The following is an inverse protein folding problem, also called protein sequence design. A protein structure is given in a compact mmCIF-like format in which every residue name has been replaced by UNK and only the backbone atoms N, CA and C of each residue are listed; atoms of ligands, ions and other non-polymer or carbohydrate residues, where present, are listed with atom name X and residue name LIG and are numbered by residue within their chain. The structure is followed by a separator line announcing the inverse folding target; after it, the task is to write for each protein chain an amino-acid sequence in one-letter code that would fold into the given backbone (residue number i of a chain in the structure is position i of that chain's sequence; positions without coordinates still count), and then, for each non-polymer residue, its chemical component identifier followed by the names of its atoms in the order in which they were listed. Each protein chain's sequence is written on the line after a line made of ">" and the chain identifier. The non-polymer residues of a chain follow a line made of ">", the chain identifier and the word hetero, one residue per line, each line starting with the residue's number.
data_IF_550294361016
#
_entry.id   IF_550294361016
#
_cell.length_a   1.000
_cell.length_b   1.000
_cell.length_c   1.000
_cell.angle_alpha   90.00
_cell.angle_beta   90.00
_cell.angle_gamma   90.00
#
_symmetry.space_group_name_H-M   'P 1'
#
loop_
_entity.id
_entity.type
_entity.pdbx_description
1 polymer ?
#
# COMPACT_ATOMS: atom_id res chain seq x y z
N UNK A 1 -6.37 18.21 30.73
CA UNK A 1 -5.69 17.41 29.39
C UNK A 1 -5.86 18.19 28.20
N UNK A 2 -4.85 18.49 27.50
CA UNK A 2 -4.57 19.14 26.21
C UNK A 2 -4.50 17.96 25.51
N UNK A 3 -5.93 17.53 25.08
CA UNK A 3 -6.07 16.32 23.84
C UNK A 3 -5.52 17.49 22.81
N UNK A 4 -4.37 17.14 22.41
CA UNK A 4 -3.52 17.31 20.93
C UNK A 4 -4.75 16.65 19.35
N UNK A 5 -5.42 18.17 19.36
CA UNK A 5 -6.18 16.98 17.96
C UNK A 5 -5.09 17.09 16.82
N UNK A 6 -5.08 15.65 16.42
CA UNK A 6 -4.08 15.26 15.34
C UNK A 6 -4.53 15.79 13.87
N UNK A 7 -3.72 16.71 13.91
CA UNK A 7 -3.91 17.36 12.54
C UNK A 7 -4.60 15.68 11.32
N UNK A 8 -5.23 15.88 10.57
CA UNK A 8 -5.73 15.45 9.83
C UNK A 8 -4.56 14.88 8.30
N UNK A 9 -3.94 16.18 8.29
CA UNK A 9 -2.77 16.03 7.47
C UNK A 9 -1.35 15.87 8.31
N UNK A 10 -0.67 15.24 8.90
CA UNK A 10 0.35 15.14 9.76
C UNK A 10 1.54 16.18 9.32
N UNK A 11 2.12 16.53 9.93
CA UNK A 11 3.63 17.22 9.64
C UNK A 11 4.92 16.54 9.95
N UNK A 12 5.44 16.04 8.89
CA UNK A 12 6.66 15.21 8.96
C UNK A 12 7.87 15.55 10.32
N UNK A 13 8.46 14.83 10.30
CA UNK A 13 9.26 14.77 11.51
C UNK A 13 10.70 14.24 10.98
N UNK A 14 11.83 14.15 11.40
CA UNK A 14 13.27 13.34 11.15
C UNK A 14 12.84 11.87 11.40
N UNK A 15 11.82 11.61 12.20
CA UNK A 15 11.87 10.17 12.03
C UNK A 15 11.10 9.46 10.99
N UNK A 16 9.63 10.00 10.24
CA UNK A 16 9.23 10.03 9.07
C UNK A 16 10.46 10.11 7.97
N UNK A 17 11.85 11.08 7.89
CA UNK A 17 12.47 10.44 6.68
C UNK A 17 13.41 9.47 6.80
N UNK A 18 13.64 8.66 7.77
CA UNK A 18 14.02 7.44 8.05
C UNK A 18 13.47 6.36 8.25
N UNK A 19 12.29 6.39 7.81
CA UNK A 19 11.19 5.55 7.39
C UNK A 19 10.83 5.44 5.97
N UNK A 20 10.64 6.68 5.43
CA UNK A 20 10.99 6.97 3.86
C UNK A 20 12.31 6.45 2.51
N UNK A 21 13.46 6.76 3.79
CA UNK A 21 14.30 6.12 3.04
C UNK A 21 14.65 4.34 3.03
N UNK A 22 14.22 4.04 4.20
CA UNK A 22 13.66 2.23 3.92
C UNK A 22 12.93 2.01 2.55
N UNK A 23 12.45 2.97 1.96
CA UNK A 23 11.78 2.78 0.96
C UNK A 23 12.41 3.24 -0.46
N UNK A 24 13.24 4.66 -0.49
CA UNK A 24 13.31 5.68 -1.21
C UNK A 24 14.60 6.11 -0.76
N UNK A 25 15.70 5.80 -1.29
CA UNK A 25 17.06 5.63 -0.48
C UNK A 25 17.83 7.48 -0.74
N UNK A 26 16.84 8.40 -1.59
CA UNK A 26 16.97 9.71 -1.29
C UNK A 26 16.01 10.44 -1.08
N UNK A 27 15.05 9.50 0.05
CA UNK A 27 14.04 10.47 0.63
C UNK A 27 14.72 11.18 1.76
N UNK A 28 14.59 12.41 1.88
CA UNK A 28 14.83 13.24 3.27
C UNK A 28 13.57 13.72 3.74
N UNK A 29 13.95 14.99 5.04
CA UNK A 29 12.77 15.76 5.33
C UNK A 29 12.10 16.74 4.73
N UNK A 30 13.01 17.39 3.59
CA UNK A 30 12.72 18.47 2.91
C UNK A 30 11.82 18.15 1.44
N UNK A 31 11.81 16.58 1.57
CA UNK A 31 11.42 16.08 0.03
C UNK A 31 9.76 15.45 0.93
N UNK A 32 9.60 15.46 1.75
CA UNK A 32 8.82 14.69 2.80
C UNK A 32 7.68 16.12 3.11
N UNK A 33 8.05 17.37 3.57
CA UNK A 33 7.69 18.71 3.78
C UNK A 33 7.13 19.39 2.54
N UNK A 34 7.74 19.66 1.50
CA UNK A 34 7.29 19.60 -0.06
C UNK A 34 6.49 18.46 -0.43
N UNK A 35 6.81 17.49 -0.22
CA UNK A 35 5.58 16.33 -0.85
C UNK A 35 3.75 16.81 0.05
N UNK A 36 4.39 17.20 1.12
CA UNK A 36 3.14 17.65 2.44
C UNK A 36 2.28 19.00 1.76
N UNK A 37 2.87 19.63 1.53
CA UNK A 37 2.72 21.05 0.91
C UNK A 37 1.97 20.46 -0.05
N UNK A 38 2.30 20.08 -1.54
CA UNK A 38 1.88 20.20 -2.40
C UNK A 38 0.51 19.28 -2.06
N UNK A 39 0.54 18.34 -1.91
CA UNK A 39 -1.12 17.59 -1.32
C UNK A 39 -1.71 18.60 -0.74
N UNK A 40 -1.51 18.89 0.46
CA UNK A 40 -2.63 20.14 0.99
C UNK A 40 -2.94 21.51 -0.42
N UNK A 41 -2.13 21.40 -1.13
CA UNK A 41 -2.50 22.45 -2.24
C UNK A 41 -2.97 21.71 -3.33
N UNK A 42 -2.63 21.01 -3.86
CA UNK A 42 -3.28 20.41 -5.15
C UNK A 42 -4.13 19.80 -4.92
N UNK A 43 -4.55 18.95 -3.98
CA UNK A 43 -5.70 17.92 -3.48
C UNK A 43 -6.56 18.47 -2.75
N UNK A 44 -6.46 19.43 -2.21
CA UNK A 44 -8.02 20.22 -1.26
C UNK A 44 -8.98 21.03 -2.14
N UNK A 45 -8.16 21.21 -3.75
CA UNK A 45 -8.95 22.31 -4.50
C UNK A 45 -10.15 21.64 -4.94
N UNK A 46 -10.40 20.74 -5.15
CA UNK A 46 -11.77 20.05 -5.50
C UNK A 46 -12.88 19.30 -4.72
N UNK A 47 -12.45 18.65 -3.79
CA UNK A 47 -12.93 17.89 -2.34
C UNK A 47 -12.29 17.82 -1.16
N UNK A 48 -12.82 17.71 -0.35
CA UNK A 48 -12.09 17.27 1.00
C UNK A 48 -10.91 16.30 1.12
N UNK A 49 -9.74 16.19 1.64
CA UNK A 49 -8.72 16.16 1.75
C UNK A 49 -9.08 14.72 2.33
N UNK A 50 -8.37 13.63 1.73
CA UNK A 50 -8.37 11.99 2.56
C UNK A 50 -7.07 11.73 3.37
N UNK A 51 -7.30 11.64 4.94
CA UNK A 51 -5.83 11.48 5.86
C UNK A 51 -5.35 10.12 5.08
N UNK A 52 -3.65 10.81 5.44
CA UNK A 52 -2.72 9.80 4.62
C UNK A 52 -3.26 8.61 5.13
N UNK A 53 -3.33 8.28 6.70
CA UNK A 53 -3.76 7.00 7.84
C UNK A 53 -5.28 6.18 7.11
N UNK A 54 -5.89 7.43 6.35
CA UNK A 54 -7.22 6.71 5.70
C UNK A 54 -6.97 5.35 5.04
N UNK A 55 -5.68 5.35 4.30
CA UNK A 55 -5.45 4.13 3.24
C UNK A 55 -4.14 3.07 3.41
N UNK A 56 -3.62 2.70 3.42
CA UNK A 56 -2.88 1.30 3.32
C UNK A 56 -1.77 1.99 2.36
N UNK A 57 -0.56 2.14 2.47
CA UNK A 57 0.46 2.82 2.07
C UNK A 57 0.87 2.11 0.39
N UNK A 58 0.46 1.00 -0.02
CA UNK A 58 0.39 0.37 -1.23
C UNK A 58 -1.35 0.98 -1.82
N UNK A 59 -2.16 1.18 -1.31
CA UNK A 59 -3.32 1.49 -1.98
C UNK A 59 -2.85 3.28 -2.61
N UNK A 60 -2.25 4.22 -1.87
CA UNK A 60 -1.73 5.47 -2.42
C UNK A 60 -1.09 5.73 -3.54
N UNK A 61 -0.43 4.91 -4.14
CA UNK A 61 0.50 5.48 -5.66
C UNK A 61 -1.08 5.19 -6.59
N UNK A 62 -1.97 4.27 -6.64
CA UNK A 62 -3.04 4.37 -7.55
C UNK A 62 -3.78 5.39 -7.38
N UNK A 63 -4.07 5.98 -6.24
CA UNK A 63 -4.98 7.04 -5.76
C UNK A 63 -4.44 8.52 -6.19
N UNK A 64 -3.06 8.47 -5.85
CA UNK A 64 -2.47 9.73 -6.34
C UNK A 64 -2.42 9.57 -8.04
N UNK A 65 -1.81 8.92 -8.83
CA UNK A 65 -2.50 8.53 -10.24
C UNK A 65 -3.36 9.08 -10.86
N UNK A 66 -4.58 8.69 -10.07
CA UNK A 66 -5.75 8.84 -10.53
C UNK A 66 -6.21 9.98 -10.37
N UNK A 67 -5.37 10.66 -9.63
CA UNK A 67 -6.08 12.23 -9.07
C UNK A 67 -4.84 13.07 -9.98
N UNK A 68 -3.78 13.10 -9.89
CA UNK A 68 -2.80 13.43 -11.09
C UNK A 68 -3.00 13.32 -12.62
N UNK A 69 -3.97 12.86 -12.89
CA UNK A 69 -4.58 12.87 -14.15
C UNK A 69 -5.77 13.42 -14.52
N UNK A 70 -5.99 13.52 -13.31
CA UNK A 70 -7.41 14.81 -13.22
C UNK A 70 -7.17 15.91 -13.00
N UNK A 71 -6.30 16.12 -12.43
CA UNK A 71 -5.63 17.60 -12.14
C UNK A 71 -4.68 17.98 -12.88
N UNK A 72 -3.70 17.43 -13.90
CA UNK A 72 -2.64 17.63 -14.97
C UNK A 72 -1.67 17.79 -13.85
N UNK A 73 -1.64 17.16 -13.03
CA UNK A 73 -0.13 17.03 -12.02
C UNK A 73 0.98 16.30 -12.93
N UNK A 74 2.03 17.18 -12.26
CA UNK A 74 2.97 16.60 -13.36
C UNK A 74 4.58 15.78 -12.14
N UNK A 75 4.95 15.06 -13.03
CA UNK A 75 5.73 13.77 -12.45
C UNK A 75 6.61 13.94 -11.28
N UNK A 76 7.41 15.30 -11.08
CA UNK A 76 7.88 15.43 -10.12
C UNK A 76 7.28 15.70 -8.75
N UNK A 77 5.95 16.75 -8.91
CA UNK A 77 4.96 16.87 -8.21
C UNK A 77 4.48 15.61 -7.26
N UNK A 78 4.04 14.29 -8.35
CA UNK A 78 3.26 13.40 -8.07
C UNK A 78 4.40 12.62 -7.02
N UNK A 79 5.71 12.65 -7.44
CA UNK A 79 6.37 11.41 -6.76
C UNK A 79 6.57 12.10 -5.54
N UNK A 80 6.40 13.06 -5.17
CA UNK A 80 6.95 14.16 -3.68
C UNK A 80 5.65 13.73 -2.87
N UNK A 81 4.27 14.02 -3.16
CA UNK A 81 3.05 13.33 -2.82
C UNK A 81 3.16 12.19 -2.25
N UNK A 82 3.32 11.17 -3.12
CA UNK A 82 3.34 10.01 -3.13
C UNK A 82 4.18 9.76 -1.99
N UNK A 83 5.32 9.76 -1.97
CA UNK A 83 6.37 9.65 -1.11
C UNK A 83 6.06 9.92 0.68
N UNK A 84 4.88 11.40 0.81
CA UNK A 84 4.60 11.98 1.91
C UNK A 84 3.52 11.03 2.05
N UNK A 85 2.41 10.78 1.25
CA UNK A 85 1.29 10.08 1.67
C UNK A 85 1.45 8.38 2.14
N UNK A 86 2.11 7.89 1.77
CA UNK A 86 2.79 6.46 1.83
C UNK A 86 3.20 6.52 3.32
N UNK A 87 4.37 7.13 3.60
CA UNK A 87 4.94 7.48 4.19
C UNK A 87 4.67 8.01 6.08
N UNK A 88 3.50 9.07 5.62
CA UNK A 88 2.38 9.31 6.83
C UNK A 88 1.42 7.76 6.97
N UNK A 89 0.99 7.22 6.17
CA UNK A 89 0.16 5.82 6.15
C UNK A 89 0.69 4.89 6.99
N UNK A 90 1.98 4.35 7.15
CA UNK A 90 2.89 3.95 7.79
C UNK A 90 2.42 4.06 9.17
N UNK A 91 2.29 5.18 9.84
CA UNK A 91 2.31 6.10 11.02
C UNK A 91 1.12 5.49 12.37
N UNK A 92 0.19 4.70 11.46
CA UNK A 92 -1.39 3.96 11.74
C UNK A 92 -0.54 2.40 12.63
N UNK A 93 0.46 2.52 13.60
CA UNK A 93 0.74 0.92 14.47
C UNK A 93 -0.86 0.86 15.09
N UNK A 94 -1.20 0.16 14.62
CA UNK A 94 -2.30 -0.88 14.79
C UNK A 94 -2.59 -1.74 13.54
N UNK A 95 -2.28 -2.70 13.68
CA UNK A 95 -2.52 -4.08 12.44
C UNK A 95 -1.87 -4.08 11.19
N UNK A 96 -0.87 -5.43 10.36
CA UNK A 96 -0.12 -4.97 9.71
C UNK A 96 -1.62 -5.19 8.52
N UNK A 97 -1.60 -4.53 7.61
CA UNK A 97 -2.86 -4.64 6.49
C UNK A 97 -1.52 -5.75 5.70
N UNK A 98 -2.23 -7.26 5.47
CA UNK A 98 -1.74 -7.99 5.00
C UNK A 98 -1.17 -7.98 3.59
N UNK A 99 -0.10 -7.73 2.72
CA UNK A 99 0.19 -8.15 1.18
C UNK A 99 -1.24 -8.39 0.88
N UNK A 100 -1.54 -7.18 -0.55
CA UNK A 100 -2.79 -7.67 -1.41
C UNK A 100 -2.03 -9.11 -1.78
N UNK A 101 -2.41 -10.30 -1.62
CA UNK A 101 -1.82 -11.23 -2.15
C UNK A 101 -2.84 -11.04 -3.22
N UNK A 102 -2.52 -10.85 -4.04
CA UNK A 102 -2.56 -11.26 -5.11
C UNK A 102 -0.95 -11.64 -5.84
N UNK A 103 -0.34 -12.54 -5.20
CA UNK A 103 0.01 -13.53 -5.96
C UNK A 103 -1.05 -14.60 -6.34
N UNK A 104 -0.56 -15.12 -7.77
CA UNK A 104 -1.54 -15.78 -8.34
C UNK A 104 -2.17 -16.98 -6.98
N UNK A 105 -2.96 -17.32 -6.83
CA UNK A 105 -3.75 -18.62 -6.16
C UNK A 105 -3.07 -19.79 -7.49
N UNK A 106 -2.03 -20.98 -7.27
CA UNK A 106 -2.25 -21.60 -7.86
C UNK A 106 -3.89 -22.40 -7.83
N UNK A 107 -4.76 -22.79 -9.02
CA UNK A 107 -5.87 -23.38 -9.10
C UNK A 107 -5.91 -24.86 -8.01
N UNK A 108 -6.86 -24.72 -6.88
CA UNK A 108 -6.81 -26.06 -6.22
C UNK A 108 -7.72 -27.44 -7.01
N UNK A 109 -7.80 -27.33 -8.36
CA UNK A 109 -8.46 -28.53 -9.07
C UNK A 109 -7.68 -29.27 -10.12
N UNK A 110 -6.26 -29.46 -9.28
CA UNK A 110 -6.02 -30.77 -9.56
C UNK A 110 -5.07 -31.88 -8.95
N UNK A 111 -5.46 -32.15 -7.92
CA UNK A 111 -4.81 -33.32 -7.41
C UNK A 111 -6.29 -34.42 -7.10
N UNK A 112 -6.07 -35.97 -7.26
CA UNK A 112 -6.89 -36.84 -6.80
C UNK A 112 -7.69 -37.28 -7.75
N UNK A 113 -7.46 -38.17 -8.68
CA UNK A 113 -8.05 -39.14 -9.70
C UNK A 113 -7.20 -40.55 -8.87
N UNK A 114 -7.58 -40.93 -7.49
CA UNK A 114 -7.37 -41.72 -6.83
C UNK A 114 -8.12 -43.00 -7.54
N UNK A 115 -7.25 -44.32 -7.18
CA UNK A 115 -7.03 -45.59 -8.01
C UNK A 115 -8.06 -46.52 -8.22
N UNK A 116 -8.19 -46.74 -9.43
CA UNK A 116 -9.19 -48.00 -9.77
C UNK A 116 -8.36 -49.01 -9.45
N UNK A 117 -8.84 -49.71 -8.65
CA UNK A 117 -8.96 -51.43 -7.89
C UNK A 117 -7.88 -52.18 -8.78
N UNK A 118 -7.21 -52.86 -8.10
CA UNK A 118 -6.79 -54.36 -8.17
C UNK A 118 -7.68 -55.20 -7.07
N UNK A 119 -8.37 -55.85 -7.19
CA UNK A 119 -8.30 -57.44 -6.93
C UNK A 119 -8.64 -58.51 -7.90
N UNK A 120 -7.99 -59.51 -8.21
CA UNK A 120 -7.04 -60.55 -6.54
C UNK A 120 -6.76 -61.48 -7.18
N UNK A 121 -5.48 -62.16 -7.13
CA UNK A 121 -5.24 -63.68 -7.22
C UNK A 121 -6.08 -64.68 -6.42
N UNK A 122 -6.65 -65.91 -6.89
CA UNK A 122 -5.74 -67.12 -7.14
C UNK A 122 -6.43 -67.75 -7.83
N UNK A 123 -5.51 -69.19 -8.40
CA UNK A 123 -5.66 -70.72 -8.28
C UNK A 123 -6.15 -71.48 -9.41
N UNK A 124 -5.17 -72.03 -9.65
CA UNK A 124 -6.19 -73.39 -10.04
C UNK A 124 -6.04 -73.88 -11.48
N UNK A 125 -4.92 -74.70 -12.18
CA UNK A 125 -4.77 -76.53 -12.59
C UNK A 125 -5.62 -76.61 -13.57
N UNK A 126 -5.24 -76.62 -15.09
CA UNK A 126 -5.09 -78.45 -15.73
C UNK A 126 -4.34 -77.80 -16.95
#
# INVERSE_FOLDING_TARGET
>A
MAACGASVVPVPAPADAERAAARWADADLDQLTAGRTLYVQKCSGCHTLVAPHARSPEAWPAMVDAMARRIRLGDPERDLITRYVVTMSELRGVAPSAPSARAAEPDPAAADVGPLGQPQVDAELR
#
